data_IF_357476073106
#
_entry.id   IF_357476073106
#
_cell.length_a   1.000
_cell.length_b   1.000
_cell.length_c   1.000
_cell.angle_alpha   90.00
_cell.angle_beta   90.00
_cell.angle_gamma   90.00
#
_symmetry.space_group_name_H-M   'P 1'
#
loop_
_entity.id
_entity.type
_entity.pdbx_description
1 polymer ?
#
# COMPACT_ATOMS: atom_id res chain seq x y z
N UNK A 1 -25.01 12.62 10.79
CA UNK A 1 -25.92 13.09 9.80
C UNK A 1 -25.75 12.22 8.42
N UNK A 2 -26.71 12.68 7.46
CA UNK A 2 -27.51 11.73 6.63
C UNK A 2 -26.29 11.77 5.67
N UNK A 3 -25.44 12.99 5.48
CA UNK A 3 -24.72 13.41 4.23
C UNK A 3 -23.72 12.17 3.58
N UNK A 4 -23.17 10.92 4.62
CA UNK A 4 -22.47 10.08 4.52
C UNK A 4 -23.46 8.81 4.46
N UNK A 5 -24.71 8.56 3.75
CA UNK A 5 -24.93 7.71 4.08
C UNK A 5 -25.79 7.67 2.26
N UNK A 6 -25.85 6.43 1.33
CA UNK A 6 -26.37 6.54 0.34
C UNK A 6 -27.26 5.27 0.32
N UNK A 7 -28.12 5.19 -0.69
CA UNK A 7 -29.30 4.30 -0.92
C UNK A 7 -28.75 3.08 -1.98
N UNK A 8 -28.49 1.93 -1.89
CA UNK A 8 -28.31 0.75 -2.80
C UNK A 8 -29.23 -0.12 -3.25
N UNK A 9 -29.78 -0.33 -3.86
CA UNK A 9 -31.00 -1.53 -3.76
C UNK A 9 -31.93 -1.46 -3.21
N UNK A 10 -32.82 -0.21 -2.67
CA UNK A 10 -33.57 -0.27 -1.37
C UNK A 10 -32.73 -0.08 -0.02
N UNK A 11 -31.71 -0.44 0.29
CA UNK A 11 -30.75 -0.10 1.35
C UNK A 11 -29.91 0.70 1.64
N UNK A 12 -30.20 1.52 2.79
CA UNK A 12 -29.45 2.57 3.42
C UNK A 12 -28.18 2.15 3.55
N UNK A 13 -26.79 2.51 3.60
CA UNK A 13 -25.81 2.22 3.22
C UNK A 13 -24.53 3.32 3.78
N UNK A 14 -23.84 3.17 4.55
CA UNK A 14 -22.49 4.15 4.77
C UNK A 14 -21.74 4.43 3.30
N UNK A 15 -21.27 5.30 3.00
CA UNK A 15 -20.82 6.07 1.80
C UNK A 15 -18.70 5.09 2.48
N UNK A 16 -18.33 4.91 0.88
CA UNK A 16 -17.04 4.26 1.28
C UNK A 16 -16.20 5.35 2.41
N UNK A 17 -15.79 6.61 2.41
CA UNK A 17 -15.57 7.03 3.27
C UNK A 17 -15.80 7.26 4.88
N UNK A 18 -17.02 6.91 4.83
CA UNK A 18 -17.74 6.75 6.54
C UNK A 18 -17.11 5.37 6.56
N UNK A 19 -17.32 4.63 6.00
CA UNK A 19 -17.05 3.05 6.48
C UNK A 19 -16.02 2.98 6.62
N UNK A 20 -15.07 3.86 6.01
CA UNK A 20 -13.30 3.63 6.24
C UNK A 20 -13.39 4.63 8.12
N UNK A 21 -13.78 5.23 8.35
CA UNK A 21 -13.62 6.06 9.89
C UNK A 21 -14.46 5.37 10.53
N UNK A 22 -15.25 4.69 10.50
CA UNK A 22 -16.25 3.59 11.09
C UNK A 22 -15.37 2.56 11.51
N UNK A 23 -14.11 1.78 10.43
CA UNK A 23 -13.44 1.10 10.71
C UNK A 23 -12.24 0.94 11.42
N UNK A 24 -11.77 2.43 10.78
CA UNK A 24 -10.61 2.46 11.20
C UNK A 24 -10.47 3.17 12.64
N UNK A 25 -11.63 3.51 13.31
CA UNK A 25 -11.16 3.93 14.56
C UNK A 25 -11.32 3.18 15.42
N UNK A 26 -10.45 3.48 16.84
CA UNK A 26 -10.14 2.90 18.06
C UNK A 26 -8.76 1.70 17.55
N UNK A 27 -8.97 1.86 16.58
CA UNK A 27 -7.81 0.66 15.71
C UNK A 27 -6.21 0.88 15.96
N UNK A 28 -5.22 -0.01 15.80
CA UNK A 28 -3.89 0.53 15.59
C UNK A 28 -3.34 1.30 14.68
N UNK A 29 -2.75 2.30 14.23
CA UNK A 29 -2.51 3.48 13.34
C UNK A 29 -2.07 1.93 11.94
N UNK A 30 -1.57 1.30 11.89
CA UNK A 30 -1.20 0.29 10.74
C UNK A 30 -2.83 0.05 10.38
N UNK A 31 -3.85 -0.77 11.04
CA UNK A 31 -4.84 -0.41 10.85
C UNK A 31 -5.80 0.06 10.46
N UNK A 32 -5.60 1.33 10.97
CA UNK A 32 -6.80 2.49 10.48
C UNK A 32 -6.11 3.01 8.70
N UNK A 33 -5.06 2.52 8.43
CA UNK A 33 -4.15 3.53 7.04
C UNK A 33 -4.93 2.19 5.99
N UNK A 34 -5.12 0.47 6.66
CA UNK A 34 -5.41 -0.07 5.62
C UNK A 34 -7.20 0.39 5.39
N UNK A 35 -7.74 0.63 6.07
CA UNK A 35 -8.78 1.12 5.91
C UNK A 35 -9.26 2.43 5.21
N UNK A 36 -8.44 3.20 5.71
CA UNK A 36 -8.05 4.60 4.84
C UNK A 36 -7.61 4.69 2.88
N UNK A 37 -6.70 3.94 3.24
CA UNK A 37 -5.93 3.87 2.04
C UNK A 37 -7.11 2.86 0.91
N UNK A 38 -7.56 1.64 1.33
CA UNK A 38 -8.53 1.11 0.68
C UNK A 38 -9.90 2.02 0.32
N UNK A 39 -10.14 2.67 1.17
CA UNK A 39 -11.16 3.59 0.97
C UNK A 39 -11.07 5.07 -0.54
N UNK A 40 -9.54 5.42 0.36
CA UNK A 40 -9.31 6.33 -1.24
C UNK A 40 -8.74 5.40 -2.12
N UNK A 41 -8.29 4.74 -2.47
CA UNK A 41 -8.36 4.07 -3.68
C UNK A 41 -9.32 3.59 -4.17
N UNK A 42 -10.61 2.95 -3.38
CA UNK A 42 -11.83 2.88 -4.12
C UNK A 42 -12.88 4.08 -4.90
N UNK A 43 -12.26 5.17 -4.19
CA UNK A 43 -12.56 6.38 -4.71
C UNK A 43 -12.29 6.69 -5.61
N UNK A 44 -10.83 6.42 -5.66
CA UNK A 44 -9.91 7.48 -7.09
C UNK A 44 -10.79 6.42 -8.47
N UNK A 45 -10.46 5.16 -7.42
CA UNK A 45 -11.04 4.16 -9.16
C UNK A 45 -11.99 4.01 -9.21
N UNK A 46 -12.92 3.68 -8.00
CA UNK A 46 -14.54 3.03 -8.58
C UNK A 46 -14.88 2.10 -9.24
N UNK A 47 -13.09 1.15 -9.21
CA UNK A 47 -12.79 -0.02 -9.55
C UNK A 47 -12.81 -0.41 -10.87
N UNK A 48 -12.37 0.73 -11.31
CA UNK A 48 -12.12 0.24 -13.05
C UNK A 48 -10.85 0.22 -13.02
N UNK A 49 -10.71 -0.89 -13.71
CA UNK A 49 -8.75 -1.00 -14.10
C UNK A 49 -8.45 -0.33 -15.21
N UNK A 50 -8.74 0.46 -15.55
CA UNK A 50 -7.99 1.05 -16.61
C UNK A 50 -7.43 2.49 -15.48
N UNK A 51 -8.19 3.15 -14.75
CA UNK A 51 -7.79 3.89 -13.68
C UNK A 51 -6.99 3.58 -13.22
N UNK A 52 -7.19 2.19 -12.34
CA UNK A 52 -5.83 1.55 -11.43
C UNK A 52 -4.85 1.37 -12.39
N UNK A 53 -4.49 1.38 -13.35
CA UNK A 53 -3.73 0.80 -14.01
C UNK A 53 -3.19 2.56 -14.22
N UNK A 54 -3.64 3.55 -14.38
CA UNK A 54 -3.33 5.24 -14.25
C UNK A 54 -3.09 5.37 -12.66
N UNK A 55 -3.41 5.31 -11.94
CA UNK A 55 -2.75 5.29 -10.54
C UNK A 55 -2.03 4.86 -10.46
N UNK A 56 -1.40 3.11 -10.64
CA UNK A 56 0.09 2.48 -10.80
C UNK A 56 0.75 3.06 -11.35
N UNK A 57 0.50 3.46 -13.15
CA UNK A 57 1.57 4.28 -13.50
C UNK A 57 1.86 5.95 -13.14
N UNK A 58 0.50 6.30 -12.42
CA UNK A 58 1.33 7.82 -11.51
C UNK A 58 1.12 8.61 -12.59
N UNK A 59 0.16 8.23 -13.86
CA UNK A 59 -0.83 8.59 -14.69
C UNK A 59 -2.10 9.90 -14.30
N UNK A 60 -2.36 9.42 -13.31
CA UNK A 60 -3.50 10.71 -12.83
C UNK A 60 -3.36 11.81 -12.14
N UNK A 61 -3.93 12.91 -12.59
CA UNK A 61 -3.62 14.10 -11.64
C UNK A 61 -3.79 14.27 -10.54
N UNK A 62 -3.29 14.93 -10.14
CA UNK A 62 -3.05 15.25 -8.61
C UNK A 62 -4.41 15.26 -7.84
N UNK A 63 -5.57 16.11 -8.63
CA UNK A 63 -6.53 16.76 -8.39
C UNK A 63 -7.50 15.24 -7.70
N UNK A 64 -7.34 14.20 -8.88
CA UNK A 64 -8.20 13.47 -8.35
C UNK A 64 -7.84 12.67 -7.13
N UNK A 65 -6.33 12.60 -7.05
CA UNK A 65 -5.91 11.99 -5.71
C UNK A 65 -6.36 13.29 -4.40
N UNK A 66 -6.50 14.09 -4.82
CA UNK A 66 -6.16 15.23 -4.15
C UNK A 66 -8.05 15.22 -3.43
N UNK A 67 -9.06 15.20 -4.13
CA UNK A 67 -10.71 14.83 -4.35
C UNK A 67 -10.80 13.65 -3.17
N UNK A 68 -10.41 12.49 -3.78
CA UNK A 68 -10.28 11.06 -2.41
C UNK A 68 -10.10 11.58 -1.35
N UNK A 69 -8.83 12.43 -0.91
CA UNK A 69 -8.41 12.78 0.48
C UNK A 69 -9.39 13.49 1.20
N UNK A 70 -10.11 14.40 -0.02
CA UNK A 70 -11.21 16.18 0.86
C UNK A 70 -12.00 14.89 1.16
N UNK A 71 -12.65 13.84 0.35
CA UNK A 71 -13.96 13.09 1.02
C UNK A 71 -13.81 12.41 2.07
N UNK A 72 -12.39 11.79 2.90
CA UNK A 72 -12.07 11.44 3.84
C UNK A 72 -12.36 12.25 4.77
N UNK A 73 -11.34 13.68 4.70
CA UNK A 73 -11.16 14.43 5.31
C UNK A 73 -12.45 14.80 5.76
N UNK A 74 -13.63 15.60 5.05
CA UNK A 74 -14.88 15.58 4.98
C UNK A 74 -15.73 14.39 5.85
N UNK A 75 -15.99 13.44 5.77
CA UNK A 75 -16.26 12.15 6.63
C UNK A 75 -15.69 12.22 7.71
N UNK A 76 -13.93 12.51 8.12
CA UNK A 76 -13.89 12.73 9.24
C UNK A 76 -14.39 13.63 10.01
N UNK A 77 -14.42 14.82 9.52
CA UNK A 77 -14.91 16.07 10.30
C UNK A 77 -16.35 15.83 11.25
N UNK A 78 -17.05 14.57 10.71
CA UNK A 78 -18.72 13.99 11.67
C UNK A 78 -17.92 13.69 12.54
N UNK A 79 -16.73 12.67 12.43
CA UNK A 79 -16.75 11.30 13.72
C UNK A 79 -15.38 12.59 14.53
N UNK A 80 -15.14 13.66 14.26
CA UNK A 80 -13.40 13.79 15.23
C UNK A 80 -13.84 13.90 16.37
N UNK A 81 -14.80 14.32 17.34
CA UNK A 81 -15.02 14.13 18.35
C UNK A 81 -15.64 12.65 19.43
N UNK A 82 -15.31 12.16 18.49
CA UNK A 82 -15.88 10.52 18.87
C UNK A 82 -14.64 9.49 19.26
N UNK A 83 -14.93 9.03 20.55
CA UNK A 83 -13.65 7.97 21.47
C UNK A 83 -13.01 7.00 19.84
N UNK A 84 -11.58 7.43 20.52
CA UNK A 84 -10.61 6.68 18.88
C UNK A 84 -10.49 7.34 17.61
N UNK A 85 -10.64 8.29 18.05
CA UNK A 85 -10.75 9.43 16.19
C UNK A 85 -9.44 9.82 16.35
N UNK A 86 -8.84 9.68 17.30
CA UNK A 86 -7.01 10.63 17.18
C UNK A 86 -6.06 9.59 15.95
N UNK A 87 -6.31 8.36 16.38
CA UNK A 87 -5.36 7.73 15.84
C UNK A 87 -5.97 7.79 13.94
N UNK A 88 -7.06 7.88 13.54
CA UNK A 88 -7.81 8.37 12.48
C UNK A 88 -7.05 9.79 11.78
N UNK A 89 -6.62 10.78 12.30
CA UNK A 89 -6.69 11.49 11.92
C UNK A 89 -4.94 11.80 11.71
N UNK A 90 -4.13 10.74 12.54
CA UNK A 90 -2.49 10.62 12.07
C UNK A 90 -2.48 9.55 11.16
N UNK A 91 -4.24 8.88 10.39
CA UNK A 91 -3.82 7.88 9.19
C UNK A 91 -4.26 8.82 8.26
N UNK A 92 -4.99 9.59 8.19
CA UNK A 92 -5.48 10.85 7.13
C UNK A 92 -4.15 11.58 6.89
N UNK A 93 -3.61 11.86 7.58
CA UNK A 93 -2.03 12.78 7.01
C UNK A 93 -1.26 11.79 6.35
N UNK A 94 -1.22 10.52 6.14
CA UNK A 94 -0.58 9.34 5.58
C UNK A 94 -0.92 8.94 4.58
N UNK A 95 -2.49 9.03 4.16
CA UNK A 95 -3.44 8.10 3.50
C UNK A 95 -2.57 7.96 1.96
N UNK A 96 -2.82 7.01 1.18
CA UNK A 96 -2.08 7.20 -0.04
C UNK A 96 -2.80 5.67 -1.39
N UNK A 97 -3.67 6.16 -1.62
CA UNK A 97 -4.48 5.42 -2.68
C UNK A 97 -3.28 3.83 -3.44
N UNK A 98 -1.96 4.59 -3.77
CA UNK A 98 -1.29 3.55 -4.32
C UNK A 98 -1.12 2.22 -3.55
N UNK A 99 -1.07 1.56 -2.18
CA UNK A 99 -1.30 0.63 -1.94
C UNK A 99 -2.20 -0.23 -2.52
N UNK A 100 -1.88 -1.86 -3.19
CA UNK A 100 -2.22 -2.52 -3.91
C UNK A 100 -3.47 -4.00 -3.21
N UNK A 101 -2.91 -3.96 -1.86
CA UNK A 101 -3.47 -4.85 -0.90
C UNK A 101 -3.51 -4.19 0.44
N UNK A 102 -4.49 -4.88 1.12
CA UNK A 102 -4.76 -4.61 2.92
C UNK A 102 -2.92 -5.13 3.53
N UNK A 103 -2.42 -5.39 2.89
CA UNK A 103 -0.73 -6.31 3.52
C UNK A 103 0.08 -5.12 3.21
N UNK A 104 -0.38 -4.76 1.96
CA UNK A 104 0.68 -3.40 1.32
C UNK A 104 0.85 -2.16 2.68
N UNK A 105 -0.81 -1.83 2.50
CA UNK A 105 -1.30 -0.92 3.89
C UNK A 105 -0.80 -0.84 5.04
N UNK A 106 -0.88 -1.62 5.43
CA UNK A 106 -0.44 -2.30 7.08
C UNK A 106 1.21 -2.53 7.00
N UNK A 107 1.59 -3.13 6.46
CA UNK A 107 2.84 -2.47 6.13
C UNK A 107 3.49 -1.89 5.67
N UNK A 108 2.95 -0.92 5.50
CA UNK A 108 3.41 0.98 5.56
C UNK A 108 3.11 1.48 6.32
N UNK A 109 2.12 1.06 6.88
CA UNK A 109 1.89 1.40 8.51
C UNK A 109 2.71 1.20 9.11
N UNK A 110 3.47 -0.01 9.44
CA UNK A 110 4.22 -0.51 10.01
C UNK A 110 5.42 0.01 10.50
N UNK A 111 6.06 0.43 9.01
CA UNK A 111 7.22 1.31 8.53
C UNK A 111 7.17 2.93 8.94
N UNK A 112 6.24 3.50 8.63
CA UNK A 112 5.91 5.11 8.45
C UNK A 112 6.21 4.68 10.55
N UNK A 113 5.64 3.95 11.39
CA UNK A 113 5.39 3.85 12.71
C UNK A 113 6.44 3.88 13.20
N UNK A 114 7.30 2.67 12.48
CA UNK A 114 8.86 2.24 13.36
C UNK A 114 9.80 3.70 12.93
N UNK A 115 9.64 4.44 11.92
CA UNK A 115 10.51 5.84 11.85
C UNK A 115 11.32 5.21 10.45
N UNK A 116 10.94 4.31 9.65
CA UNK A 116 11.59 3.72 8.35
C UNK A 116 12.19 4.88 7.77
N UNK A 117 13.04 4.58 7.31
CA UNK A 117 13.87 6.09 6.04
C UNK A 117 12.83 6.25 4.79
N UNK A 118 12.63 7.17 4.26
CA UNK A 118 11.77 7.72 3.14
C UNK A 118 11.52 6.67 2.29
N UNK A 119 10.73 5.96 1.89
CA UNK A 119 10.41 4.87 0.84
C UNK A 119 8.95 5.48 -0.34
N UNK A 120 9.03 4.88 -1.31
CA UNK A 120 8.08 5.00 -2.16
C UNK A 120 7.29 3.90 -2.60
N UNK A 121 6.04 3.88 -2.40
CA UNK A 121 5.26 2.69 -2.50
C UNK A 121 4.82 2.71 -3.65
N UNK A 122 4.63 1.29 -4.55
CA UNK A 122 4.35 0.59 -5.46
C UNK A 122 4.71 1.58 -6.87
N UNK A 123 6.00 1.91 -7.02
CA UNK A 123 6.96 2.47 -7.35
C UNK A 123 7.21 2.06 -8.71
N UNK A 124 7.59 2.57 -9.58
CA UNK A 124 8.32 2.32 -11.49
C UNK A 124 9.96 2.21 -10.67
N UNK A 125 10.52 0.95 -11.06
CA UNK A 125 11.71 0.53 -11.25
C UNK A 125 12.22 0.02 -12.53
N UNK A 126 13.04 0.24 -13.12
CA UNK A 126 13.85 -0.32 -14.86
C UNK A 126 14.52 -1.29 -14.71
N UNK A 127 14.48 -2.44 -14.68
CA UNK A 127 15.39 -3.55 -15.19
C UNK A 127 16.61 -3.24 -15.94
N UNK A 128 17.97 -4.04 -16.43
CA UNK A 128 18.83 -3.90 -17.05
C UNK A 128 17.88 -4.51 -18.86
N UNK A 129 16.80 -4.80 -18.45
CA UNK A 129 16.07 -5.74 -20.41
C UNK A 129 15.85 -3.63 -20.72
N UNK A 130 15.89 -3.03 -19.60
CA UNK A 130 14.65 -1.75 -19.91
C UNK A 130 13.14 -2.24 -19.50
N UNK A 131 12.74 -3.42 -19.35
CA UNK A 131 11.48 -3.79 -18.41
C UNK A 131 11.07 -2.78 -17.29
N UNK A 132 9.82 -2.27 -17.23
CA UNK A 132 9.28 -1.64 -16.26
C UNK A 132 8.73 -2.48 -15.55
N UNK A 133 9.04 -2.35 -13.88
CA UNK A 133 8.62 -2.92 -12.80
C UNK A 133 8.21 -2.47 -11.55
N UNK A 134 7.65 -2.65 -11.17
CA UNK A 134 6.86 -2.36 -9.37
C UNK A 134 7.46 -2.74 -8.10
N UNK A 135 8.29 -2.01 -7.91
CA UNK A 135 7.95 -2.50 -6.13
C UNK A 135 7.17 -2.06 -4.92
N UNK A 136 7.05 -2.85 -4.06
CA UNK A 136 5.74 -2.45 -3.49
C UNK A 136 6.68 -1.03 -2.16
N UNK A 137 7.50 -1.34 -2.02
CA UNK A 137 8.49 -0.55 -1.08
C UNK A 137 10.05 -0.33 -1.80
N UNK A 138 10.04 0.73 -1.93
CA UNK A 138 11.38 1.00 -2.73
C UNK A 138 12.27 2.24 -1.98
N UNK A 139 13.17 1.92 -1.55
CA UNK A 139 14.33 3.11 -1.40
C UNK A 139 15.53 3.12 -2.22
N UNK A 140 14.79 3.96 -3.07
CA UNK A 140 15.99 4.19 -4.23
C UNK A 140 16.82 4.36 -3.98
N UNK A 141 17.75 5.56 -2.87
CA UNK A 141 18.79 5.87 -2.76
C UNK A 141 20.11 4.61 -2.14
N UNK A 142 18.73 3.21 -1.76
CA UNK A 142 19.52 2.13 -1.22
C UNK A 142 19.71 1.46 -2.00
N UNK A 143 19.31 1.27 -3.22
CA UNK A 143 18.54 -0.05 -4.17
C UNK A 143 17.85 -0.57 -3.54
N UNK A 144 16.61 -0.66 -2.86
CA UNK A 144 15.93 -1.60 -1.98
C UNK A 144 14.86 -1.78 -2.05
N UNK A 145 14.22 -2.90 -2.83
CA UNK A 145 13.06 -3.22 -3.07
C UNK A 145 12.22 -3.85 -2.03
N UNK A 146 11.47 -3.77 -1.11
CA UNK A 146 10.39 -4.45 -0.25
C UNK A 146 9.72 -4.67 -1.00
N UNK A 147 8.99 -6.31 -0.45
CA UNK A 147 7.94 -6.89 -1.05
C UNK A 147 7.41 -7.40 -0.23
N UNK A 148 5.99 -7.23 0.24
CA UNK A 148 4.83 -7.66 0.86
C UNK A 148 4.23 -8.85 0.19
N UNK A 149 4.61 -9.66 0.11
CA UNK A 149 3.91 -11.39 -0.08
C UNK A 149 2.81 -11.57 0.94
N UNK A 150 1.42 -11.42 0.28
CA UNK A 150 0.62 -12.07 0.46
C UNK A 150 -0.12 -13.37 0.31
N UNK A 151 -0.71 -14.37 1.35
CA UNK A 151 -1.13 -15.58 1.24
C UNK A 151 -2.02 -16.26 -0.48
N UNK A 152 -2.26 -15.30 -0.78
CA UNK A 152 -3.09 -15.74 -2.29
C UNK A 152 -2.68 -16.30 -3.29
N UNK A 153 -2.31 -17.36 -2.62
CA UNK A 153 -1.97 -18.75 -4.07
C UNK A 153 -2.85 -19.83 -3.80
N UNK A 154 -3.72 -19.39 -3.37
CA UNK A 154 -5.23 -21.12 -3.35
C UNK A 154 -6.01 -20.71 -4.47
N UNK A 155 -5.51 -21.86 -5.29
CA UNK A 155 -6.51 -21.91 -6.69
C UNK A 155 -5.54 -22.02 -7.98
N UNK A 156 -4.61 -21.70 -8.22
CA UNK A 156 -3.35 -22.61 -9.30
C UNK A 156 -2.56 -23.55 -9.53
N UNK A 157 -3.09 -23.98 -10.72
CA UNK A 157 -2.54 -25.78 -11.10
C UNK A 157 -0.79 -25.22 -10.79
N UNK A 158 -0.12 -26.10 -10.56
CA UNK A 158 1.08 -26.73 -10.85
C UNK A 158 1.90 -26.12 -11.60
N UNK A 159 1.49 -26.09 -12.84
CA UNK A 159 2.11 -25.30 -14.33
C UNK A 159 1.70 -23.71 -14.01
N UNK A 160 0.74 -23.20 -13.82
CA UNK A 160 0.38 -21.80 -13.73
C UNK A 160 1.87 -21.21 -12.27
N UNK A 161 1.80 -22.39 -11.28
CA UNK A 161 2.38 -21.88 -10.14
C UNK A 161 4.55 -22.05 -10.77
N UNK A 162 4.90 -22.75 -11.53
CA UNK A 162 5.83 -23.15 -12.00
C UNK A 162 6.18 -21.68 -12.92
N UNK A 163 5.35 -21.18 -14.04
CA UNK A 163 5.60 -19.90 -15.09
C UNK A 163 5.54 -18.76 -13.65
N UNK A 164 4.45 -18.80 -13.00
CA UNK A 164 4.22 -17.41 -11.84
C UNK A 164 6.84 -17.23 -11.28
N UNK A 165 6.54 -18.56 -10.76
CA UNK A 165 7.83 -18.46 -9.81
C UNK A 165 9.11 -18.25 -11.31
N UNK A 166 9.06 -18.87 -12.46
CA UNK A 166 10.05 -17.96 -13.67
C UNK A 166 10.03 -16.91 -13.53
N UNK A 167 8.87 -15.77 -13.86
CA UNK A 167 8.70 -15.02 -14.08
C UNK A 167 9.27 -13.89 -13.20
N UNK A 168 8.84 -14.43 -11.81
CA UNK A 168 9.58 -14.01 -10.43
C UNK A 168 11.40 -13.59 -10.79
N UNK A 169 11.53 -14.87 -11.08
CA UNK A 169 13.12 -15.09 -11.19
C UNK A 169 13.57 -14.40 -11.62
N UNK A 170 12.59 -14.16 -12.91
CA UNK A 170 13.60 -13.12 -14.72
C UNK A 170 12.89 -11.59 -14.22
N UNK A 171 12.31 -11.51 -13.46
CA UNK A 171 12.11 -10.06 -12.62
C UNK A 171 13.09 -9.76 -11.83
N UNK A 172 13.33 -10.72 -10.72
CA UNK A 172 14.72 -10.30 -9.67
C UNK A 172 16.12 -10.48 -10.75
N UNK A 173 16.32 -11.09 -11.31
CA UNK A 173 17.72 -10.68 -11.74
C UNK A 173 17.73 -9.60 -12.64
N UNK A 174 16.65 -9.27 -13.75
CA UNK A 174 16.84 -8.22 -14.58
C UNK A 174 17.01 -6.97 -13.84
N UNK A 175 16.52 -7.18 -12.24
CA UNK A 175 16.09 -5.68 -11.32
C UNK A 175 17.88 -5.93 -10.35
N UNK A 176 18.51 -6.99 -10.16
CA UNK A 176 19.49 -7.18 -9.11
C UNK A 176 20.88 -6.68 -10.85
N UNK A 177 20.49 -7.06 -11.85
CA UNK A 177 21.79 -6.91 -13.30
C UNK A 177 22.00 -5.40 -12.75
N UNK A 178 20.68 -4.33 -12.58
CA UNK A 178 21.13 -3.24 -12.31
C UNK A 178 21.03 -2.30 -10.98
N UNK A 179 21.70 -3.20 -10.25
CA UNK A 179 21.90 -2.93 -8.62
C UNK A 179 20.57 -3.08 -7.32
N UNK A 180 19.83 -3.54 -7.95
CA UNK A 180 18.53 -3.50 -7.02
C UNK A 180 18.58 -4.83 -6.11
N UNK A 181 18.46 -4.81 -4.56
CA UNK A 181 18.19 -5.71 -3.75
C UNK A 181 17.12 -5.49 -3.35
N UNK A 182 16.59 -6.96 -2.45
CA UNK A 182 15.54 -7.36 -2.04
C UNK A 182 15.56 -7.41 -0.43
N UNK A 183 14.12 -7.27 -0.36
CA UNK A 183 13.85 -7.35 1.17
C UNK A 183 12.45 -7.73 0.92
N UNK A 184 12.37 -9.22 1.86
CA UNK A 184 10.57 -9.39 1.55
C UNK A 184 10.01 -10.09 3.07
N UNK A 185 8.87 -9.88 3.50
CA UNK A 185 7.82 -10.16 4.52
C UNK A 185 6.87 -10.92 3.95
N UNK A 186 6.07 -11.67 4.64
CA UNK A 186 5.19 -12.03 4.39
C UNK A 186 3.87 -12.61 5.19
N UNK A 187 2.66 -12.07 5.14
CA UNK A 187 1.60 -12.47 5.57
C UNK A 187 1.22 -13.41 7.35
N UNK A 188 1.35 -12.47 8.64
CA UNK A 188 1.49 -13.03 9.38
C UNK A 188 2.60 -12.93 10.21
N UNK A 189 3.61 -12.95 9.69
CA UNK A 189 4.94 -12.21 10.25
C UNK A 189 4.33 -10.95 11.41
N UNK A 190 5.13 -10.71 12.51
CA UNK A 190 5.16 -9.90 13.58
C UNK A 190 5.49 -8.87 12.94
N UNK A 191 4.63 -7.33 13.25
CA UNK A 191 5.27 -5.71 12.85
C UNK A 191 6.47 -5.51 13.29
N UNK A 192 7.12 -6.41 14.33
CA UNK A 192 8.53 -6.34 14.84
C UNK A 192 9.23 -6.53 13.70
N UNK A 193 9.18 -8.15 13.17
CA UNK A 193 10.03 -8.59 12.20
C UNK A 193 10.37 -8.28 11.05
N UNK A 194 9.45 -7.68 10.72
CA UNK A 194 9.25 -6.82 8.87
C UNK A 194 9.76 -5.51 9.79
N UNK A 195 9.97 -4.99 10.28
CA UNK A 195 10.20 -3.44 10.92
C UNK A 195 12.05 -3.74 11.00
N UNK A 196 12.48 -4.79 11.82
CA UNK A 196 13.81 -5.27 12.06
C UNK A 196 14.29 -5.17 10.45
N UNK A 197 14.08 -6.42 9.37
CA UNK A 197 14.20 -6.82 8.36
C UNK A 197 14.50 -5.22 7.51
N UNK A 198 13.43 -4.65 7.31
CA UNK A 198 14.08 -4.01 6.57
C UNK A 198 14.77 -2.69 6.92
N UNK A 199 14.81 -2.46 8.07
CA UNK A 199 16.20 -1.39 8.97
C UNK A 199 17.35 -2.28 8.75
N UNK A 200 17.48 -3.40 9.21
CA UNK A 200 18.64 -4.05 8.61
C UNK A 200 19.00 -4.09 6.88
N UNK A 201 18.25 -4.03 6.27
CA UNK A 201 18.16 -4.01 4.73
C UNK A 201 18.76 -2.41 4.70
N UNK A 202 18.15 -1.90 4.57
CA UNK A 202 18.02 -0.56 4.48
C UNK A 202 19.72 0.26 4.86
N UNK A 203 20.19 -0.02 5.99
CA UNK A 203 21.72 0.10 6.72
C UNK A 203 22.52 -0.81 5.80
N UNK A 204 22.23 -1.86 5.51
CA UNK A 204 23.34 -2.84 4.28
C UNK A 204 24.05 -1.58 3.77
N UNK A 205 25.43 -0.95 3.47
CA UNK A 205 26.28 -0.53 2.67
C UNK A 205 26.18 -1.40 1.82
N UNK A 206 25.92 -0.93 0.57
CA UNK A 206 26.05 -2.28 -1.12
C UNK A 206 27.32 -2.23 -1.23
N UNK A 207 28.01 -1.44 -0.90
CA UNK A 207 29.82 -1.37 -1.15
C UNK A 207 30.53 -2.68 -0.17
N UNK A 208 29.78 -3.12 0.73
CA UNK A 208 30.52 -3.98 1.71
C UNK A 208 30.39 -5.45 1.64
N UNK A 209 29.60 -5.88 0.55
CA UNK A 209 29.37 -7.08 0.04
C UNK A 209 30.16 -7.40 -1.56
N UNK A 210 31.01 -6.85 -1.57
CA UNK A 210 31.77 -7.33 -3.11
C UNK A 210 33.12 -8.11 -2.46
#
# INVERSE_FOLDING_TARGET
SDAFVVEMDGVRVTTVARTAMDLGRGRSFPDALVALDGAARRIVTGGDPDVERSLRLRLLPAEVIGAAIAELEAAYTEVWSWPGTRVLRQALDKVDPRSESPFESWSRGCLLDSGAPPFEINAPVRGASGRLYFGDFVWRRERLIGEADGMSKYGVTAGQQRRALQDQRAREDDLIAVGWRFVRWVTGEPARTLTSRAAVAVHRDPRVTA
#
